data_IF_120738321959
#
_entry.id   IF_120738321959
#
_cell.length_a   1.000
_cell.length_b   1.000
_cell.length_c   1.000
_cell.angle_alpha   90.00
_cell.angle_beta   90.00
_cell.angle_gamma   90.00
#
_symmetry.space_group_name_H-M   'P 1'
#
loop_
_entity.id
_entity.type
_entity.pdbx_description
1 polymer ?
#
# COMPACT_ATOMS: atom_id res chain seq x y z
N UNK A 1 1.97 -10.94 -38.93
CA UNK A 1 2.55 -10.58 -37.28
C UNK A 1 3.40 -12.10 -36.98
N UNK A 2 4.70 -11.75 -37.03
CA UNK A 2 5.30 -13.04 -36.50
C UNK A 2 5.11 -12.90 -35.44
N UNK A 3 4.55 -13.47 -33.71
CA UNK A 3 4.11 -13.37 -32.55
C UNK A 3 4.74 -14.40 -31.93
N UNK A 4 6.03 -14.44 -31.51
CA UNK A 4 6.32 -15.11 -30.08
C UNK A 4 5.41 -15.29 -29.29
N UNK A 5 4.52 -16.67 -28.84
CA UNK A 5 3.49 -16.58 -27.76
C UNK A 5 4.42 -16.21 -26.68
N UNK A 6 4.00 -15.25 -25.84
CA UNK A 6 5.36 -14.59 -24.50
C UNK A 6 3.90 -15.57 -23.47
N UNK A 7 4.16 -16.43 -22.58
CA UNK A 7 3.89 -16.88 -20.95
C UNK A 7 4.12 -15.85 -20.63
N UNK A 8 3.11 -15.35 -19.91
CA UNK A 8 3.35 -14.46 -18.78
C UNK A 8 3.54 -15.15 -17.67
N UNK A 9 3.27 -16.45 -17.10
CA UNK A 9 3.97 -17.35 -15.93
C UNK A 9 5.38 -17.02 -16.05
N UNK A 10 6.51 -17.37 -17.01
CA UNK A 10 7.88 -16.48 -17.11
C UNK A 10 7.98 -15.71 -16.45
N UNK A 11 6.87 -14.79 -15.96
CA UNK A 11 7.58 -13.45 -15.17
C UNK A 11 7.19 -13.48 -13.78
N UNK A 12 6.16 -14.32 -13.57
CA UNK A 12 5.88 -14.54 -12.31
C UNK A 12 6.68 -14.22 -11.23
N UNK A 13 8.03 -15.45 -10.45
CA UNK A 13 9.20 -14.83 -10.17
C UNK A 13 9.82 -13.60 -10.48
N UNK A 14 9.99 -12.71 -11.26
CA UNK A 14 10.16 -11.47 -11.55
C UNK A 14 9.21 -10.15 -10.43
N UNK A 15 7.81 -10.85 -10.81
CA UNK A 15 6.60 -10.20 -10.51
C UNK A 15 6.24 -10.26 -8.92
N UNK A 16 7.23 -11.30 -8.40
CA UNK A 16 6.83 -11.70 -7.01
C UNK A 16 7.93 -11.10 -5.70
N UNK A 17 9.11 -10.98 -6.59
CA UNK A 17 10.09 -10.35 -6.12
C UNK A 17 10.50 -8.83 -6.24
N UNK A 18 9.39 -8.31 -7.57
CA UNK A 18 9.61 -6.83 -7.69
C UNK A 18 8.41 -6.03 -6.83
N UNK A 19 7.19 -7.03 -6.73
CA UNK A 19 6.17 -6.40 -5.81
C UNK A 19 5.80 -7.77 -4.73
N UNK A 20 6.06 -8.17 -3.99
CA UNK A 20 5.95 -8.98 -2.96
C UNK A 20 4.69 -8.97 -2.44
N UNK A 21 3.81 -9.91 -2.13
CA UNK A 21 2.81 -10.50 -1.37
C UNK A 21 3.20 -9.58 0.03
N UNK A 22 2.12 -8.50 0.46
CA UNK A 22 2.06 -8.44 1.74
C UNK A 22 1.36 -9.13 2.74
N UNK A 23 0.33 -9.42 2.19
CA UNK A 23 -0.81 -9.87 2.95
C UNK A 23 -2.16 -9.83 2.19
N UNK A 24 -3.55 -11.23 2.72
CA UNK A 24 -4.58 -11.16 2.22
C UNK A 24 -5.60 -11.03 3.20
N UNK A 25 -6.71 -10.84 3.17
CA UNK A 25 -7.81 -11.24 3.77
C UNK A 25 -9.12 -10.80 3.29
N UNK A 26 -10.45 -12.24 3.83
CA UNK A 26 -11.29 -12.58 2.88
C UNK A 26 -12.43 -11.81 4.30
N UNK A 27 -13.39 -10.73 3.13
CA UNK A 27 -13.93 -9.87 4.30
C UNK A 27 -15.92 -10.18 3.86
N UNK A 28 -16.56 -10.98 4.06
CA UNK A 28 -17.79 -10.86 3.33
C UNK A 28 -18.00 -11.00 2.21
N UNK A 29 -17.08 -11.85 1.72
CA UNK A 29 -17.16 -12.20 0.27
C UNK A 29 -16.46 -11.54 -0.90
N UNK A 30 -15.62 -10.57 -0.11
CA UNK A 30 -14.57 -9.53 -0.73
C UNK A 30 -13.38 -9.74 -0.27
N UNK A 31 -12.15 -10.02 -1.36
CA UNK A 31 -10.84 -10.89 -0.82
C UNK A 31 -10.77 -9.53 -1.16
N UNK A 32 -9.37 -8.91 -0.42
CA UNK A 32 -8.42 -7.63 -0.22
C UNK A 32 -6.93 -8.66 -0.28
N UNK A 33 -6.16 -7.82 -0.88
CA UNK A 33 -4.70 -8.51 -1.16
C UNK A 33 -4.37 -7.11 -1.00
N UNK A 34 -2.66 -6.90 -0.60
CA UNK A 34 -1.93 -6.01 -0.43
C UNK A 34 -0.52 -6.45 -1.26
N UNK A 35 0.17 -5.68 -1.99
CA UNK A 35 1.32 -5.94 -2.74
C UNK A 35 2.20 -4.69 -2.37
N UNK A 36 3.43 -5.00 -2.39
CA UNK A 36 4.04 -3.72 -2.74
C UNK A 36 4.03 -3.29 -4.12
N UNK A 37 3.87 -1.73 -4.24
CA UNK A 37 4.14 -1.21 -5.99
C UNK A 37 5.22 -0.31 -5.99
N UNK A 38 5.27 -0.10 -7.49
CA UNK A 38 6.85 1.03 -7.51
C UNK A 38 5.77 2.14 -6.90
N UNK A 39 7.50 3.13 -6.63
CA UNK A 39 7.17 4.36 -5.95
C UNK A 39 8.76 5.10 -6.56
N UNK A 40 8.39 5.71 -7.44
CA UNK A 40 9.24 6.50 -7.65
C UNK A 40 10.39 7.63 -6.23
N UNK A 41 11.69 6.79 -5.97
CA UNK A 41 12.28 8.10 -4.92
C UNK A 41 12.86 8.89 -5.70
N UNK A 42 12.56 10.58 -5.46
CA UNK A 42 12.76 11.27 -6.06
C UNK A 42 14.06 12.07 -5.63
N UNK A 43 15.21 12.34 -6.44
CA UNK A 43 16.53 13.42 -6.30
C UNK A 43 16.36 14.57 -5.62
N UNK A 44 16.89 15.15 -4.85
CA UNK A 44 16.75 16.18 -3.87
C UNK A 44 18.37 17.17 -5.14
N UNK A 45 18.16 18.30 -4.17
CA UNK A 45 19.25 18.75 -5.05
C UNK A 45 20.45 18.58 -4.10
N UNK A 46 21.37 19.22 -5.11
CA UNK A 46 22.77 18.71 -4.68
C UNK A 46 23.08 19.52 -3.25
N UNK A 47 24.06 18.78 -2.16
CA UNK A 47 24.54 19.21 -1.07
C UNK A 47 25.93 19.02 -1.22
N UNK A 48 26.71 20.26 -0.88
CA UNK A 48 27.97 20.38 -0.20
C UNK A 48 28.13 19.37 1.15
N UNK A 49 29.50 18.96 0.85
CA UNK A 49 29.92 18.25 2.04
C UNK A 49 31.40 18.50 2.15
N UNK A 50 32.26 18.41 3.28
CA UNK A 50 33.61 18.62 3.17
C UNK A 50 34.71 17.76 2.01
N UNK A 51 34.30 16.75 1.75
CA UNK A 51 34.89 15.92 0.88
C UNK A 51 34.30 16.20 -0.33
N UNK A 52 33.33 16.71 -0.92
CA UNK A 52 32.88 16.75 -1.90
C UNK A 52 30.77 16.87 -1.89
N UNK A 53 29.89 16.78 -3.64
CA UNK A 53 29.19 17.17 -3.46
C UNK A 53 28.36 15.72 -3.70
N UNK A 54 27.23 15.50 -2.83
CA UNK A 54 26.06 14.43 -2.87
C UNK A 54 24.60 15.06 -3.47
N UNK A 55 23.80 14.27 -3.73
CA UNK A 55 22.57 14.19 -4.48
C UNK A 55 21.71 13.16 -2.92
N UNK A 56 21.02 13.50 -2.18
CA UNK A 56 20.18 12.94 -1.67
C UNK A 56 18.62 12.51 -2.55
N UNK A 57 18.20 11.03 -1.98
CA UNK A 57 17.18 10.77 -2.50
C UNK A 57 15.99 10.54 -1.46
N UNK A 58 15.28 10.68 -1.76
CA UNK A 58 13.82 11.11 -0.76
C UNK A 58 12.93 9.59 -1.09
N UNK A 59 13.58 8.85 0.23
CA UNK A 59 13.39 7.25 0.18
C UNK A 59 11.88 6.68 1.24
N UNK A 60 11.89 7.82 1.75
CA UNK A 60 10.51 7.93 2.78
C UNK A 60 9.14 7.88 2.57
N UNK A 61 9.13 7.85 1.34
CA UNK A 61 7.58 7.23 0.51
C UNK A 61 7.63 6.12 -0.20
N UNK A 62 6.65 5.20 -0.14
CA UNK A 62 6.12 3.83 -0.28
C UNK A 62 4.73 3.81 -1.00
N UNK A 63 4.71 3.07 -1.93
CA UNK A 63 2.82 2.84 -2.63
C UNK A 63 3.37 1.37 -2.16
N UNK A 64 2.02 1.41 -2.00
CA UNK A 64 1.02 -0.48 -2.30
C UNK A 64 -0.30 -0.54 -2.98
N UNK A 65 -0.21 -1.69 -3.63
CA UNK A 65 -1.66 -1.89 -4.60
C UNK A 65 -2.43 -2.58 -3.40
N UNK A 66 -3.55 -2.02 -3.43
CA UNK A 66 -4.39 -2.86 -3.25
C UNK A 66 -5.67 -3.36 -3.81
N UNK A 67 -6.07 -4.94 -4.19
CA UNK A 67 -6.83 -5.53 -4.63
C UNK A 67 -8.01 -5.76 -4.60
N UNK A 68 -9.22 -5.79 -4.29
CA UNK A 68 -10.26 -5.90 -4.19
C UNK A 68 -10.86 -6.84 -5.26
N UNK A 69 -11.21 -8.20 -4.91
CA UNK A 69 -12.20 -9.49 -5.64
C UNK A 69 -13.56 -9.77 -5.12
N UNK A 70 -14.47 -9.36 -5.45
CA UNK A 70 -16.15 -9.87 -5.24
C UNK A 70 -16.50 -8.09 -4.56
N UNK A 71 -15.95 -6.87 -4.78
CA UNK A 71 -16.23 -5.93 -4.64
C UNK A 71 -17.36 -5.31 -4.77
N UNK A 72 -19.04 -5.36 -4.43
CA UNK A 72 -20.40 -4.34 -5.02
C UNK A 72 -19.68 -2.73 -4.49
N UNK A 73 -19.70 -2.13 -5.44
CA UNK A 73 -19.22 -1.10 -5.15
C UNK A 73 -20.15 0.22 -4.65
N UNK A 74 -21.71 -0.19 -4.79
CA UNK A 74 -23.18 0.22 -4.69
C UNK A 74 -23.31 -0.38 -2.93
N UNK A 75 -22.65 -1.35 -2.40
CA UNK A 75 -23.01 -1.83 -0.74
C UNK A 75 -21.69 -1.12 -0.25
N UNK A 76 -20.12 -1.80 -0.64
CA UNK A 76 -19.10 -1.33 0.06
C UNK A 76 -18.16 -0.80 -0.63
N UNK A 77 -17.51 0.15 0.78
CA UNK A 77 -16.38 1.44 -0.19
C UNK A 77 -15.02 0.72 0.47
N UNK A 78 -13.83 0.53 0.24
CA UNK A 78 -12.82 0.42 1.11
C UNK A 78 -12.32 2.10 1.29
N UNK A 79 -11.86 1.69 2.59
CA UNK A 79 -11.22 3.13 3.21
C UNK A 79 -9.86 2.72 3.49
N UNK A 80 -8.53 3.48 3.38
CA UNK A 80 -7.19 3.80 3.73
C UNK A 80 -7.21 4.73 4.98
N UNK A 81 -6.78 4.46 6.15
CA UNK A 81 -6.93 5.12 6.91
C UNK A 81 -7.82 5.95 7.29
N UNK A 82 -8.84 5.78 6.90
CA UNK A 82 -10.36 6.77 7.53
C UNK A 82 -10.85 7.30 6.19
N UNK A 83 -9.78 7.53 4.74
CA UNK A 83 -10.40 7.81 3.14
C UNK A 83 -10.84 6.80 2.45
N UNK A 84 -11.63 7.30 1.67
CA UNK A 84 -12.57 6.51 1.27
C UNK A 84 -11.26 6.33 -0.39
N UNK A 85 -11.21 4.88 -0.71
CA UNK A 85 -9.93 4.45 -1.61
C UNK A 85 -11.23 4.54 -2.99
N UNK A 86 -10.85 5.48 -3.94
CA UNK A 86 -11.45 5.65 -5.56
C UNK A 86 -11.36 4.15 -6.47
N UNK A 87 -11.45 2.99 -5.98
CA UNK A 87 -10.94 1.40 -6.77
C UNK A 87 -11.14 1.82 -8.44
N UNK A 88 -10.00 1.25 -8.91
CA UNK A 88 -10.20 1.47 -10.56
C UNK A 88 -10.95 0.16 -10.84
N UNK A 89 -12.13 -0.28 -11.82
CA UNK A 89 -12.17 -1.64 -12.32
C UNK A 89 -11.28 -2.38 -13.26
N UNK A 90 -11.03 -3.44 -12.93
CA UNK A 90 -9.50 -4.06 -13.56
C UNK A 90 -10.16 -4.44 -14.89
N UNK A 91 -11.83 -4.73 -15.33
CA UNK A 91 -12.54 -5.24 -16.52
C UNK A 91 -12.92 -6.54 -16.22
N UNK A 92 -12.66 -7.17 -15.22
CA UNK A 92 -13.40 -8.32 -14.11
C UNK A 92 -15.07 -7.66 -13.42
N UNK A 93 -15.55 -8.22 -13.29
CA UNK A 93 -16.82 -7.84 -12.98
C UNK A 93 -15.90 -8.35 -11.03
N UNK A 94 -17.04 -7.70 -10.40
CA UNK A 94 -16.38 -7.40 -8.99
C UNK A 94 -14.96 -7.05 -8.40
N UNK A 95 -14.24 -6.63 -9.74
CA UNK A 95 -12.60 -6.77 -9.13
C UNK A 95 -12.50 -5.35 -9.70
N UNK A 96 -11.60 -4.73 -8.87
CA UNK A 96 -10.87 -3.40 -8.26
C UNK A 96 -9.53 -3.46 -7.57
N UNK A 97 -8.92 -2.59 -8.41
CA UNK A 97 -7.49 -1.92 -7.81
C UNK A 97 -7.15 -0.37 -7.78
N UNK A 98 -6.65 0.12 -6.57
CA UNK A 98 -5.77 1.22 -6.43
C UNK A 98 -4.32 1.11 -5.71
N UNK A 99 -3.86 2.13 -6.06
CA UNK A 99 -2.32 2.29 -5.89
C UNK A 99 -2.65 3.54 -4.06
N UNK A 100 -2.06 2.66 -3.29
CA UNK A 100 -1.93 3.85 -2.09
C UNK A 100 -0.67 4.34 -2.04
N UNK A 101 -0.55 5.49 -2.20
CA UNK A 101 0.97 5.93 -1.61
C UNK A 101 1.35 6.94 -0.47
N UNK A 102 2.13 6.85 0.43
CA UNK A 102 2.07 7.30 1.58
C UNK A 102 3.85 7.34 1.92
N UNK A 103 3.61 8.42 3.24
CA UNK A 103 5.06 8.15 3.99
C UNK A 103 5.19 7.47 4.45
N UNK A 104 5.96 6.18 4.88
CA UNK A 104 6.72 5.42 5.27
C UNK A 104 7.43 5.42 6.83
N UNK A 105 7.93 6.04 6.63
CA UNK A 105 8.98 7.10 7.86
C UNK A 105 9.68 8.25 7.66
N UNK A 106 10.61 8.69 8.62
CA UNK A 106 10.81 10.66 8.51
C UNK A 106 12.46 10.08 8.31
N UNK A 107 12.76 10.60 7.07
CA UNK A 107 14.40 10.85 6.77
C UNK A 107 14.20 12.31 7.01
N UNK A 108 16.12 12.66 7.75
CA UNK A 108 16.36 13.61 7.93
C UNK A 108 16.60 14.94 6.93
N UNK A 109 16.85 14.17 5.49
CA UNK A 109 16.25 15.27 4.45
C UNK A 109 15.25 14.31 3.63
N UNK A 110 14.09 15.37 3.09
CA UNK A 110 12.92 14.97 2.17
C UNK A 110 12.36 16.04 1.61
N UNK A 111 11.46 15.71 0.72
CA UNK A 111 10.67 17.22 -0.41
C UNK A 111 9.98 17.49 0.74
N UNK A 112 8.99 17.07 1.57
CA UNK A 112 8.10 17.46 2.11
C UNK A 112 8.28 16.85 3.76
N UNK A 113 9.25 17.88 4.57
CA UNK A 113 9.28 17.16 5.34
C UNK A 113 8.12 17.86 6.85
N UNK A 114 7.63 18.70 6.37
CA UNK A 114 6.05 18.88 7.39
C UNK A 114 5.00 17.83 7.34
N UNK A 115 5.11 16.56 6.04
CA UNK A 115 4.18 15.39 6.29
C UNK A 115 4.64 14.29 6.87
N UNK A 116 3.89 14.33 8.02
CA UNK A 116 3.94 13.22 8.73
C UNK A 116 4.22 11.91 8.04
N UNK A 117 4.16 10.84 9.01
CA UNK A 117 4.25 9.64 8.60
C UNK A 117 2.56 8.58 8.73
N UNK A 118 2.88 7.89 8.09
CA UNK A 118 1.01 7.22 7.56
C UNK A 118 0.71 6.05 8.11
N UNK A 119 1.62 5.44 8.26
CA UNK A 119 2.42 3.59 8.52
C UNK A 119 1.43 4.04 10.39
N UNK A 120 0.77 3.08 11.03
CA UNK A 120 0.70 1.54 9.72
C UNK A 120 -0.69 2.04 9.09
N UNK A 121 -0.79 1.25 8.28
CA UNK A 121 -1.69 1.53 7.02
C UNK A 121 -3.06 0.67 7.35
N UNK A 122 -4.02 1.32 7.26
CA UNK A 122 -5.59 0.49 7.91
C UNK A 122 -6.25 -0.02 6.76
N UNK A 123 -6.66 -0.78 6.39
CA UNK A 123 -8.05 -1.01 5.27
C UNK A 123 -9.09 -1.15 6.22
N UNK A 124 -10.10 -1.05 5.57
CA UNK A 124 -11.47 -1.06 6.38
C UNK A 124 -12.32 -1.63 5.23
N UNK A 125 -12.97 -2.39 5.00
CA UNK A 125 -14.22 -2.49 4.34
C UNK A 125 -15.46 -2.12 4.90
N UNK A 126 -16.02 -0.89 4.17
CA UNK A 126 -16.86 -0.06 4.88
C UNK A 126 -17.88 -0.53 4.34
N UNK A 127 -19.33 -1.18 5.01
CA UNK A 127 -20.75 -0.78 4.31
C UNK A 127 -21.52 0.49 4.28
N UNK A 128 -21.82 0.97 3.59
CA UNK A 128 -22.09 1.92 3.43
C UNK A 128 -23.54 2.48 3.49
N UNK A 129 -24.78 1.58 3.69
CA UNK A 129 -25.53 1.19 4.52
C UNK A 129 -25.57 1.11 5.97
N UNK A 130 -24.93 0.69 6.44
CA UNK A 130 -24.44 0.52 8.03
C UNK A 130 -23.96 1.50 8.69
N UNK A 131 -22.78 2.18 7.99
CA UNK A 131 -21.86 3.70 8.43
C UNK A 131 -20.70 2.53 8.96
N UNK A 132 -20.41 1.67 8.88
CA UNK A 132 -19.20 1.05 9.91
C UNK A 132 -18.38 0.08 9.31
N UNK A 133 -17.08 -0.11 9.70
CA UNK A 133 -16.54 -1.66 9.11
C UNK A 133 -17.16 -2.47 9.44
N UNK A 134 -17.16 -3.40 8.08
CA UNK A 134 -17.31 -4.89 8.38
C UNK A 134 -15.92 -5.90 8.63
N UNK A 135 -14.71 -5.47 8.78
CA UNK A 135 -14.25 -6.04 8.94
C UNK A 135 -12.83 -5.13 8.23
N UNK A 136 -11.10 -5.64 8.23
CA UNK A 136 -10.61 -4.56 7.65
C UNK A 136 -8.68 -5.84 8.05
N UNK A 137 -7.70 -4.80 7.39
CA UNK A 137 -6.45 -5.18 7.82
C UNK A 137 -5.54 -4.22 8.35
N UNK A 138 -4.55 -4.31 8.44
CA UNK A 138 -3.72 -2.99 8.75
C UNK A 138 -2.19 -3.84 8.40
N UNK A 139 -1.53 -3.31 7.51
CA UNK A 139 0.22 -3.17 7.21
C UNK A 139 0.68 -2.22 8.03
N UNK A 140 2.43 -2.47 8.83
CA UNK A 140 3.18 -1.98 9.02
C UNK A 140 4.72 -1.89 8.12
N UNK A 141 5.05 -0.47 8.23
CA UNK A 141 5.97 -0.97 7.30
C UNK A 141 7.45 -1.68 8.20
N UNK A 142 7.81 -1.22 9.28
CA UNK A 142 8.48 -2.13 10.16
C UNK A 142 7.90 -2.96 11.14
N UNK A 143 8.81 -3.61 11.72
CA UNK A 143 7.96 -4.57 12.89
C UNK A 143 7.25 -3.55 13.86
N UNK A 144 6.13 -3.99 13.77
CA UNK A 144 4.83 -3.61 15.00
C UNK A 144 5.51 -2.80 16.33
N UNK A 145 6.51 -3.69 17.06
CA UNK A 145 7.11 -3.76 18.18
C UNK A 145 7.98 -2.48 17.98
N UNK A 146 8.45 -1.51 17.37
CA UNK A 146 9.27 -1.08 17.15
C UNK A 146 10.88 -1.73 16.78
N UNK A 147 11.14 -2.60 16.90
CA UNK A 147 12.13 -3.62 16.90
C UNK A 147 12.93 -3.55 15.59
N UNK A 148 14.09 -2.71 15.76
CA UNK A 148 14.39 -2.57 14.22
C UNK A 148 15.70 -3.75 14.32
N UNK A 149 15.94 -4.74 13.64
CA UNK A 149 16.59 -5.71 13.39
C UNK A 149 18.26 -5.65 13.28
N UNK A 150 18.91 -6.14 14.49
CA UNK A 150 20.64 -5.75 14.28
C UNK A 150 20.78 -6.74 13.68
N UNK A 151 20.70 -7.97 13.05
CA UNK A 151 21.30 -9.00 12.28
C UNK A 151 20.50 -9.36 10.95
N UNK A 152 21.30 -9.28 9.99
CA UNK A 152 20.47 -9.77 8.54
C UNK A 152 19.72 -11.31 8.87
N UNK A 153 18.59 -11.66 7.81
CA UNK A 153 17.92 -12.71 8.57
C UNK A 153 19.10 -13.73 7.93
N UNK A 154 19.12 -14.71 8.81
CA UNK A 154 19.95 -16.42 8.72
C UNK A 154 19.32 -16.88 6.98
N UNK A 155 18.61 -16.62 7.04
CA UNK A 155 17.71 -17.36 5.68
C UNK A 155 16.50 -17.25 5.22
N UNK A 156 15.79 -17.37 4.25
CA UNK A 156 15.14 -17.03 3.27
C UNK A 156 13.32 -17.14 4.28
N UNK A 157 13.02 -17.91 5.09
CA UNK A 157 12.05 -18.42 5.89
C UNK A 157 12.27 -17.55 6.86
N UNK A 158 13.49 -16.68 7.83
CA UNK A 158 13.21 -16.00 8.84
C UNK A 158 13.12 -14.87 7.40
N UNK A 159 13.24 -14.27 6.79
CA UNK A 159 13.43 -13.13 6.20
C UNK A 159 11.70 -12.97 5.72
N UNK A 160 10.99 -13.94 5.19
CA UNK A 160 9.66 -14.52 5.24
C UNK A 160 8.83 -14.10 6.35
N UNK A 161 9.16 -14.60 7.51
CA UNK A 161 8.60 -14.78 8.41
C UNK A 161 8.80 -13.13 9.35
N UNK A 162 10.01 -12.39 8.91
CA UNK A 162 10.15 -11.05 9.16
C UNK A 162 9.03 -10.14 8.46
N UNK A 163 8.52 -10.26 7.43
CA UNK A 163 7.51 -9.84 6.09
C UNK A 163 6.28 -10.08 6.61
N UNK A 164 6.23 -11.47 7.41
CA UNK A 164 4.41 -11.79 7.44
C UNK A 164 4.57 -10.98 8.82
N UNK A 165 4.81 -11.04 9.84
CA UNK A 165 4.53 -9.90 10.94
C UNK A 165 4.24 -8.67 10.95
N UNK A 166 4.65 -8.47 9.46
CA UNK A 166 3.80 -6.73 9.65
C UNK A 166 2.48 -6.94 8.84
N UNK A 167 1.70 -7.56 8.73
CA UNK A 167 0.63 -7.65 8.29
C UNK A 167 -0.53 -8.21 9.19
N UNK A 168 -1.84 -7.45 9.38
CA UNK A 168 -2.54 -7.60 10.48
C UNK A 168 -4.30 -7.81 9.88
N UNK A 169 -4.48 -9.43 9.74
CA UNK A 169 -5.85 -9.87 9.49
C UNK A 169 -7.08 -9.26 9.95
N UNK A 170 -6.82 -9.29 11.20
CA UNK A 170 -8.03 -9.06 12.03
C UNK A 170 -8.14 -7.53 12.90
N UNK A 171 -7.50 -6.39 11.97
CA UNK A 171 -7.47 -4.97 12.47
C UNK A 171 -8.54 -4.29 11.52
N UNK A 172 -9.35 -3.60 12.19
CA UNK A 172 -10.47 -2.99 11.61
C UNK A 172 -10.82 -1.82 12.33
N UNK A 173 -10.92 -0.90 11.92
CA UNK A 173 -11.52 0.73 12.79
C UNK A 173 -12.77 0.33 13.51
N UNK A 174 -13.01 0.35 14.57
CA UNK A 174 -14.20 0.39 15.35
C UNK A 174 -15.08 1.62 15.17
N UNK A 175 -16.67 1.59 15.69
CA UNK A 175 -17.44 2.24 15.65
C UNK A 175 -18.13 2.98 14.15
N UNK A 176 -18.76 3.73 14.18
CA UNK A 176 -19.77 4.71 13.14
C UNK A 176 -18.78 5.01 12.69
N UNK A 177 -18.32 4.84 10.54
CA UNK A 177 -17.08 4.94 9.38
C UNK A 177 -18.47 6.29 8.73
N UNK A 178 -18.15 7.36 8.54
CA UNK A 178 -18.84 8.07 7.38
C UNK A 178 -17.82 8.88 6.96
N UNK A 179 -17.72 7.75 5.17
CA UNK A 179 -16.61 8.09 4.44
C UNK A 179 -17.06 9.39 3.95
N UNK A 180 -16.08 10.52 3.61
CA UNK A 180 -16.13 11.37 1.94
C UNK A 180 -16.69 10.54 0.43
N UNK A 181 -17.66 10.83 0.21
CA UNK A 181 -17.16 9.73 -1.07
C UNK A 181 -15.77 10.22 -2.02
N UNK A 182 -14.93 8.98 -2.46
CA UNK A 182 -13.95 9.15 -3.02
C UNK A 182 -13.88 9.79 -4.47
N UNK A 183 -12.91 10.70 -4.04
CA UNK A 183 -12.76 11.71 -5.42
C UNK A 183 -11.09 11.04 -6.24
N UNK A 184 -11.06 10.33 -7.19
CA UNK A 184 -10.21 10.24 -8.31
C UNK A 184 -9.35 11.30 -7.95
N UNK A 185 -8.41 11.43 -8.59
CA UNK A 185 -7.15 12.51 -8.67
C UNK A 185 -7.15 12.58 -10.30
N UNK A 186 -7.74 13.67 -10.69
CA UNK A 186 -7.01 13.81 -12.41
C UNK A 186 -6.14 13.89 -12.99
N UNK A 187 -4.98 13.59 -11.96
CA UNK A 187 -3.08 13.36 -12.28
C UNK A 187 -3.00 12.06 -12.42
N UNK A 188 -3.22 11.33 -10.97
CA UNK A 188 -3.10 9.98 -10.99
C UNK A 188 -4.25 9.15 -10.18
N UNK A 189 -5.04 8.98 -11.16
CA UNK A 189 -6.64 8.32 -10.35
C UNK A 189 -6.59 7.17 -10.31
N UNK A 190 -5.61 6.47 -10.53
CA UNK A 190 -5.36 5.04 -10.07
C UNK A 190 -3.97 5.27 -8.53
N UNK A 191 -4.23 5.75 -8.02
CA UNK A 191 -3.56 6.58 -6.84
C UNK A 191 -4.27 7.17 -6.32
N UNK A 192 -4.84 6.90 -4.54
CA UNK A 192 -4.77 7.21 -3.38
C UNK A 192 -3.53 8.06 -2.86
N UNK A 193 -3.42 9.26 -2.78
CA UNK A 193 -1.96 9.94 -1.90
C UNK A 193 -2.37 10.23 -0.87
N UNK A 194 -1.67 9.48 0.17
CA UNK A 194 -2.34 9.98 1.63
C UNK A 194 -1.95 11.13 2.00
N UNK A 195 -0.98 11.83 1.12
CA UNK A 195 -0.04 13.16 1.61
C UNK A 195 -1.23 14.14 2.07
N UNK A 196 -2.04 14.21 0.95
CA UNK A 196 -2.97 15.31 0.23
C UNK A 196 -4.10 15.50 1.35
N UNK A 197 -4.02 15.15 2.64
CA UNK A 197 -4.61 15.26 3.93
C UNK A 197 -4.35 16.44 4.65
#
# INVERSE_FOLDING_TARGET
QAGFDFDPAWFSPQHEFRFPLIGSVELRGVGIELRHALEPWQLMGESSSASGTSRYVDASLERIQVLARGLDTNRFALSVNGRAAAMQPTGRDGEAVIGVRFRAWKQASSLHPSIGVHAPIHIDLVDNLLARSVGGCRYHVSHPGGRNYERLPVNAFEAESRRLSRFYREAHTPGTIRLTPARPSLEFPFTLDLRQS
#
